data_IF_781755406014
#
_entry.id   IF_781755406014
#
_cell.length_a   1.000
_cell.length_b   1.000
_cell.length_c   1.000
_cell.angle_alpha   90.00
_cell.angle_beta   90.00
_cell.angle_gamma   90.00
#
_symmetry.space_group_name_H-M   'P 1'
#
loop_
_entity.id
_entity.type
_entity.pdbx_description
1 polymer ?
#
# COMPACT_ATOMS: atom_id res chain seq x y z
N UNK A 1 7.47 10.27 16.31
CA UNK A 1 8.65 10.19 16.23
C UNK A 1 8.78 10.05 15.04
N UNK A 2 9.84 10.58 14.49
CA UNK A 2 9.75 10.51 12.81
C UNK A 2 11.05 9.64 12.93
N UNK A 3 10.80 8.69 12.11
CA UNK A 3 11.50 7.33 11.51
C UNK A 3 12.20 7.51 9.99
N UNK A 4 13.67 7.56 10.17
CA UNK A 4 14.14 7.23 8.61
C UNK A 4 14.38 5.86 8.52
N UNK A 5 14.14 6.02 6.83
CA UNK A 5 14.06 4.34 6.22
C UNK A 5 14.92 4.11 5.47
N UNK A 6 16.02 3.52 5.21
CA UNK A 6 16.37 3.26 3.51
C UNK A 6 15.66 2.12 2.91
N UNK A 7 15.78 2.09 1.51
CA UNK A 7 14.70 0.92 0.63
C UNK A 7 14.71 -0.25 1.52
N UNK A 8 16.03 -0.97 1.72
CA UNK A 8 16.04 -2.20 2.63
C UNK A 8 15.14 -1.98 3.95
N UNK A 9 15.31 -1.10 4.92
CA UNK A 9 14.80 -1.42 6.29
C UNK A 9 13.26 -1.32 5.57
N UNK A 10 12.61 -0.24 4.89
CA UNK A 10 11.32 -0.19 4.09
C UNK A 10 10.73 -1.67 3.64
N UNK A 11 11.22 -2.60 2.97
CA UNK A 11 11.34 -3.73 2.82
C UNK A 11 10.73 -5.30 3.84
N UNK A 12 11.56 -4.55 4.67
CA UNK A 12 11.22 -5.63 5.64
C UNK A 12 10.31 -5.15 6.63
N UNK A 13 9.50 -3.75 6.19
CA UNK A 13 8.08 -3.46 7.26
C UNK A 13 7.12 -4.83 7.08
N UNK A 14 6.28 -5.19 7.66
CA UNK A 14 4.93 -5.30 7.80
C UNK A 14 4.15 -5.03 6.51
N UNK A 15 3.75 -5.50 5.56
CA UNK A 15 2.64 -5.30 4.52
C UNK A 15 1.62 -3.99 4.41
N UNK A 16 1.07 -4.35 6.38
CA UNK A 16 0.24 -2.89 6.57
C UNK A 16 0.89 -1.53 7.00
N UNK A 17 2.08 -1.81 7.59
CA UNK A 17 3.11 -0.46 7.55
C UNK A 17 3.74 0.10 5.94
N UNK A 18 3.75 -0.88 5.60
CA UNK A 18 4.20 -0.14 3.60
C UNK A 18 3.19 0.66 3.17
N UNK A 19 1.87 -0.57 3.31
CA UNK A 19 0.54 0.64 3.06
C UNK A 19 0.39 2.12 3.61
N UNK A 20 0.57 1.98 4.78
CA UNK A 20 0.18 3.37 5.44
C UNK A 20 1.29 4.40 4.95
N UNK A 21 2.36 4.46 5.51
CA UNK A 21 3.90 4.97 4.38
C UNK A 21 3.81 5.40 2.95
N UNK A 22 2.82 4.58 2.00
CA UNK A 22 3.04 4.67 0.53
C UNK A 22 1.89 5.98 0.40
N UNK A 23 0.71 5.70 1.14
CA UNK A 23 -0.54 6.13 1.36
C UNK A 23 -0.15 7.45 1.34
N UNK A 24 0.47 7.65 2.61
CA UNK A 24 1.27 8.70 3.15
C UNK A 24 1.70 9.79 2.18
N UNK A 25 2.61 9.22 1.73
CA UNK A 25 3.79 9.71 0.39
C UNK A 25 3.94 9.54 -0.72
N UNK A 26 2.84 8.73 -1.00
CA UNK A 26 2.21 8.80 -2.86
C UNK A 26 0.70 8.41 -3.11
N UNK A 27 0.16 9.51 -1.53
CA UNK A 27 -1.68 8.99 -2.10
C UNK A 27 -1.51 9.43 -3.74
N UNK A 28 -1.99 9.94 -3.97
CA UNK A 28 -2.09 10.10 -5.32
C UNK A 28 -1.94 8.32 -6.12
N UNK A 29 -0.54 8.27 -6.52
CA UNK A 29 -0.28 7.13 -7.25
C UNK A 29 -0.72 5.58 -6.37
N UNK A 30 -0.77 5.98 -5.06
CA UNK A 30 -1.47 4.50 -4.20
C UNK A 30 -2.77 4.70 -4.62
N UNK A 31 -4.03 5.59 -4.36
CA UNK A 31 -5.29 5.62 -4.97
C UNK A 31 -5.52 5.00 -6.61
N UNK A 32 -4.36 5.78 -7.25
CA UNK A 32 -5.03 5.35 -9.06
C UNK A 32 -4.52 4.16 -9.38
N UNK A 33 -3.52 3.54 -8.30
CA UNK A 33 -3.11 2.27 -8.70
C UNK A 33 -3.67 0.97 -8.21
N UNK A 34 -4.79 1.35 -7.35
CA UNK A 34 -5.45 0.77 -6.45
C UNK A 34 -7.17 0.19 -7.98
N UNK A 35 -7.28 1.34 -7.96
CA UNK A 35 -8.06 1.86 -9.18
C UNK A 35 -7.81 0.90 -10.41
N UNK A 36 -6.55 0.60 -10.97
CA UNK A 36 -5.95 0.28 -12.17
C UNK A 36 -6.12 -1.34 -12.06
N UNK A 37 -5.92 -1.73 -10.89
CA UNK A 37 -5.84 -3.22 -10.59
C UNK A 37 -7.38 -3.50 -10.08
N UNK A 38 -8.22 -3.17 -9.75
CA UNK A 38 -9.48 -3.03 -9.53
C UNK A 38 -9.84 -3.16 -8.45
N UNK A 39 -8.69 -2.95 -7.03
CA UNK A 39 -8.75 -3.14 -5.70
C UNK A 39 -10.15 -2.25 -5.59
N UNK A 40 -11.23 -3.27 -4.84
CA UNK A 40 -12.46 -2.48 -4.48
C UNK A 40 -13.07 -2.80 -3.35
N UNK A 41 -12.85 -2.34 -2.40
CA UNK A 41 -13.55 -2.55 -0.73
C UNK A 41 -14.81 -2.44 -1.32
N UNK A 42 -15.55 -3.42 -1.25
CA UNK A 42 -17.65 -3.02 -1.41
C UNK A 42 -17.84 -3.30 -0.07
N UNK A 43 -18.83 -2.35 0.30
CA UNK A 43 -19.69 -2.60 1.50
C UNK A 43 -20.72 -2.21 1.46
N UNK A 44 -21.86 -2.87 1.90
CA UNK A 44 -23.00 -2.91 1.56
C UNK A 44 -23.73 -2.00 2.29
N UNK A 45 -24.99 -1.59 2.63
CA UNK A 45 -26.07 -0.53 2.79
C UNK A 45 -25.83 -0.41 4.49
N UNK A 46 -25.45 -1.28 5.35
CA UNK A 46 -25.06 -0.92 6.34
C UNK A 46 -23.65 -1.06 7.33
N UNK A 47 -22.56 -0.86 6.04
CA UNK A 47 -21.44 -0.52 6.13
C UNK A 47 -20.42 -1.58 6.61
N UNK A 48 -21.10 -3.11 5.99
CA UNK A 48 -20.49 -3.94 6.51
C UNK A 48 -19.47 -4.23 5.07
N UNK A 49 -18.09 -4.98 5.29
CA UNK A 49 -16.98 -5.26 4.23
C UNK A 49 -17.81 -6.62 3.54
N UNK A 50 -18.26 -6.57 1.96
CA UNK A 50 -18.80 -7.69 1.43
C UNK A 50 -17.91 -8.73 1.39
N UNK A 51 -18.13 -9.94 1.38
CA UNK A 51 -17.01 -11.31 1.60
C UNK A 51 -16.97 -11.48 -0.13
N UNK A 52 -15.66 -10.86 -0.36
CA UNK A 52 -14.81 -11.46 -1.71
C UNK A 52 -14.54 -12.50 -2.09
N UNK A 53 -15.17 -13.43 -2.82
CA UNK A 53 -14.56 -14.69 -3.18
C UNK A 53 -13.22 -15.01 -2.72
N UNK A 54 -13.09 -16.14 -2.62
CA UNK A 54 -11.48 -16.52 -2.16
C UNK A 54 -10.67 -16.31 -3.06
N UNK A 55 -10.68 -16.77 -4.55
CA UNK A 55 -9.96 -17.13 -5.65
C UNK A 55 -10.00 -15.16 -6.08
N UNK A 56 -10.74 -14.51 -5.99
CA UNK A 56 -10.86 -13.23 -6.20
C UNK A 56 -10.21 -12.50 -5.51
N UNK A 57 -9.82 -12.76 -4.17
CA UNK A 57 -9.58 -12.40 -3.28
C UNK A 57 -7.90 -12.54 -3.01
N UNK A 58 -6.96 -13.67 -3.50
CA UNK A 58 -5.93 -14.22 -3.70
C UNK A 58 -5.53 -13.42 -4.99
N UNK A 59 -6.20 -13.61 -5.84
CA UNK A 59 -5.84 -12.30 -6.98
C UNK A 59 -5.53 -11.11 -6.82
N UNK A 60 -6.26 -10.56 -6.06
CA UNK A 60 -6.30 -9.07 -5.71
C UNK A 60 -4.91 -8.89 -5.03
N UNK A 61 -5.31 -9.76 -3.84
CA UNK A 61 -3.90 -9.76 -2.63
C UNK A 61 -2.66 -10.01 -3.66
N UNK A 62 -2.46 -10.31 -4.45
CA UNK A 62 -0.86 -10.39 -5.56
C UNK A 62 -1.45 -9.28 -6.04
N UNK A 63 -2.07 -8.73 -6.45
CA UNK A 63 -2.31 -7.40 -7.38
C UNK A 63 -1.86 -6.00 -6.24
N UNK A 64 -2.40 -6.40 -5.41
CA UNK A 64 -1.95 -4.88 -4.41
C UNK A 64 -0.75 -5.41 -4.02
N UNK A 65 -0.16 -6.34 -3.66
CA UNK A 65 1.16 -6.65 -3.10
C UNK A 65 2.11 -6.15 -4.36
N UNK A 66 1.63 -6.89 -5.63
CA UNK A 66 3.00 -6.08 -6.60
C UNK A 66 2.76 -4.35 -7.05
N UNK A 67 1.95 -4.11 -6.70
CA UNK A 67 1.13 -2.48 -6.97
C UNK A 67 1.83 -1.82 -5.62
N UNK A 68 2.41 -2.21 -4.48
CA UNK A 68 2.88 -1.77 -3.56
C UNK A 68 4.50 -1.90 -3.66
N UNK A 69 4.84 -3.17 -4.21
CA UNK A 69 6.22 -3.30 -4.99
C UNK A 69 6.84 -1.78 -6.09
N UNK A 70 5.94 -1.85 -6.87
CA UNK A 70 5.82 -0.78 -8.07
C UNK A 70 6.15 0.59 -7.10
N UNK A 71 5.20 0.66 -6.08
CA UNK A 71 5.31 2.05 -5.53
C UNK A 71 6.34 2.30 -4.94
N UNK A 72 6.60 1.32 -4.33
CA UNK A 72 8.01 1.25 -3.30
C UNK A 72 9.67 1.61 -4.49
N UNK A 73 9.62 1.21 -5.59
CA UNK A 73 10.22 1.35 -6.56
C UNK A 73 10.07 2.60 -6.81
N UNK A 74 9.28 3.44 -7.26
CA UNK A 74 9.20 4.82 -7.29
C UNK A 74 9.31 5.62 -6.02
N UNK A 75 9.13 5.27 -5.05
CA UNK A 75 9.10 6.09 -3.40
C UNK A 75 10.91 6.09 -3.66
N UNK A 76 11.72 5.24 -3.90
CA UNK A 76 13.03 5.67 -4.00
C UNK A 76 13.78 5.25 -5.29
N UNK A 77 12.95 5.39 -6.12
CA UNK A 77 13.88 6.13 -7.17
C UNK A 77 15.13 6.91 -7.62
N UNK A 78 14.82 8.14 -6.81
CA UNK A 78 15.68 9.30 -6.87
C UNK A 78 16.25 9.56 -4.93
N UNK A 79 15.40 8.59 -4.01
CA UNK A 79 15.52 9.14 -2.56
C UNK A 79 16.37 7.46 -2.09
N UNK A 80 18.01 7.61 -1.88
CA UNK A 80 18.30 6.89 -1.07
C UNK A 80 17.86 6.25 0.33
N UNK A 81 16.86 7.69 1.07
CA UNK A 81 16.28 7.06 2.82
C UNK A 81 14.93 8.35 2.44
N UNK A 82 13.87 7.78 3.32
CA UNK A 82 12.52 8.60 3.16
C UNK A 82 12.54 8.63 4.50
N UNK A 83 11.91 9.77 5.47
CA UNK A 83 11.53 10.39 6.39
C UNK A 83 9.92 10.44 6.40
N UNK A 84 9.41 9.69 7.52
CA UNK A 84 8.05 9.55 8.06
C UNK A 84 7.73 9.20 9.84
N UNK A 85 6.76 10.57 9.74
CA UNK A 85 6.51 10.29 11.33
C UNK A 85 5.38 9.07 11.77
N UNK A 86 5.72 8.37 12.14
CA UNK A 86 4.69 6.85 12.71
C UNK A 86 4.00 7.20 13.86
N UNK A 87 3.76 8.34 14.70
CA UNK A 87 3.19 8.80 15.66
C UNK A 87 1.80 9.66 15.05
N UNK A 88 0.78 9.05 15.06
CA UNK A 88 -0.49 9.19 14.95
C UNK A 88 -2.02 9.27 15.64
#
# INVERSE_FOLDING_TARGET
MTKIYTKSEFQELEFDSKCVIIESLLTNAYFEGQEKIGFQVEIDENNNLLPVPSEIKEMESKKFEALILDLTEKLFAEKIEIEFDTEY
#
